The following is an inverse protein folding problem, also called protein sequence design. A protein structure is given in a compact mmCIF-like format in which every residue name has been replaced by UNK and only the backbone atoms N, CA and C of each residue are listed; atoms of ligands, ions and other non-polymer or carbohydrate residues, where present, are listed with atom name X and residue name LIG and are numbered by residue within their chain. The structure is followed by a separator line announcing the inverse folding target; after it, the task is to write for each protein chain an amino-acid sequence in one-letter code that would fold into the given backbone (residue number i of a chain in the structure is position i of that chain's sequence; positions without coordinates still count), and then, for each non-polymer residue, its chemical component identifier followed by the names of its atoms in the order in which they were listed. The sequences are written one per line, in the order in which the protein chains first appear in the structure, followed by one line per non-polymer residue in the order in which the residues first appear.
data_IF_545954976151
#
_entry.id   IF_545954976151
#
_cell.length_a   1.000
_cell.length_b   1.000
_cell.length_c   1.000
_cell.angle_alpha   90.00
_cell.angle_beta   90.00
_cell.angle_gamma   90.00
#
_symmetry.space_group_name_H-M   'P 1'
#
loop_
_entity.id
_entity.type
_entity.pdbx_description
1 polymer ?
#
# COMPACT_ATOMS: atom_id res chain seq x y z
N UNK A 1 -0.71 2.84 6.15
CA UNK A 1 -1.23 3.61 4.97
C UNK A 1 0.30 4.29 4.87
N UNK A 2 0.90 4.34 4.02
CA UNK A 2 2.21 4.76 3.67
C UNK A 2 2.23 6.52 4.05
N UNK A 3 2.10 7.02 5.17
CA UNK A 3 2.42 7.93 5.76
C UNK A 3 3.65 8.18 5.36
N UNK A 4 4.41 9.23 5.07
CA UNK A 4 5.19 10.03 5.15
C UNK A 4 5.39 11.03 6.15
N UNK A 5 5.52 10.18 7.23
CA UNK A 5 5.24 11.23 8.68
C UNK A 5 6.58 12.22 9.03
N UNK A 6 6.23 13.69 8.84
CA UNK A 6 7.45 14.43 9.50
C UNK A 6 6.94 15.07 10.86
N UNK A 7 7.17 14.36 11.49
CA UNK A 7 7.03 14.69 13.34
C UNK A 7 7.98 15.05 13.93
N UNK A 8 8.31 15.95 14.59
CA UNK A 8 9.48 16.21 16.08
C UNK A 8 9.25 15.21 16.98
N UNK A 9 10.20 14.44 16.84
CA UNK A 9 10.41 13.86 18.17
C UNK A 9 10.37 14.79 19.54
N UNK A 10 8.82 14.28 19.75
CA UNK A 10 8.05 15.31 21.28
C UNK A 10 8.42 14.14 22.46
N UNK A 11 8.51 14.52 23.00
CA UNK A 11 8.32 13.67 24.86
C UNK A 11 7.08 14.53 24.87
N UNK A 12 5.68 14.01 24.69
CA UNK A 12 4.60 14.41 25.39
C UNK A 12 3.38 13.02 25.85
N UNK A 13 3.36 13.36 27.28
CA UNK A 13 2.25 12.91 28.01
C UNK A 13 0.75 12.99 27.31
N UNK A 14 0.26 12.36 27.29
CA UNK A 14 -1.18 12.72 26.93
C UNK A 14 -1.99 11.92 27.81
N UNK A 15 -2.30 12.66 29.13
CA UNK A 15 -3.07 12.02 30.47
C UNK A 15 -4.32 11.80 30.08
N UNK A 16 -4.87 10.81 30.48
CA UNK A 16 -6.12 9.95 31.23
C UNK A 16 -5.61 10.13 32.46
N UNK A 17 -5.95 10.89 33.58
CA UNK A 17 -5.32 10.18 34.81
C UNK A 17 -5.67 8.47 35.31
N UNK A 18 -3.65 8.34 35.67
CA UNK A 18 -3.63 7.85 36.53
C UNK A 18 -1.96 8.26 36.73
N UNK A 19 -1.70 8.07 38.13
CA UNK A 19 -0.61 8.61 38.39
C UNK A 19 0.33 7.51 38.16
N UNK A 20 1.47 7.46 37.30
CA UNK A 20 2.97 6.52 37.40
C UNK A 20 4.00 7.31 36.99
N UNK A 21 5.20 6.93 38.12
CA UNK A 21 6.24 7.44 37.91
C UNK A 21 7.23 7.60 36.46
N UNK A 22 8.17 8.57 36.37
CA UNK A 22 9.12 7.63 35.33
C UNK A 22 9.61 6.86 35.44
N UNK A 23 9.39 6.09 33.91
CA UNK A 23 10.33 5.20 33.63
C UNK A 23 9.48 4.87 31.94
N UNK A 24 10.40 5.03 30.81
CA UNK A 24 10.30 4.58 29.15
C UNK A 24 9.55 5.08 28.67
N UNK A 25 9.92 6.32 28.36
CA UNK A 25 9.23 7.19 27.27
C UNK A 25 9.38 6.55 25.99
N UNK A 26 8.22 6.27 25.46
CA UNK A 26 8.14 6.10 24.01
C UNK A 26 7.81 7.01 23.18
N UNK A 27 8.76 6.88 21.91
CA UNK A 27 8.39 7.74 20.56
C UNK A 27 6.64 7.64 20.05
N UNK A 28 5.86 8.18 19.81
CA UNK A 28 4.38 7.34 20.13
C UNK A 28 4.18 8.31 18.25
N UNK A 29 4.05 7.05 17.69
CA UNK A 29 3.74 8.00 15.69
C UNK A 29 2.30 7.31 15.88
N UNK A 30 0.89 8.32 15.90
CA UNK A 30 -0.17 7.47 15.82
C UNK A 30 -1.08 7.79 14.62
N UNK A 31 -1.73 6.40 14.35
CA UNK A 31 -2.16 6.48 13.04
C UNK A 31 -3.41 6.33 13.43
N UNK A 32 -4.83 7.17 13.09
CA UNK A 32 -5.80 7.19 12.83
C UNK A 32 -6.65 5.91 12.06
N UNK A 33 -7.20 4.72 13.03
CA UNK A 33 -7.72 3.65 12.26
C UNK A 33 -8.77 3.33 11.79
N UNK A 34 -9.86 4.37 12.20
CA UNK A 34 -11.07 4.65 11.66
C UNK A 34 -11.22 5.08 10.25
N UNK A 35 -9.96 6.66 10.39
CA UNK A 35 -9.81 7.13 8.87
C UNK A 35 -9.43 6.22 7.80
N UNK A 36 -8.19 5.27 8.25
CA UNK A 36 -7.92 4.40 7.28
C UNK A 36 -8.89 3.19 7.18
N UNK A 37 -9.61 3.00 7.83
CA UNK A 37 -10.91 1.42 7.57
C UNK A 37 -11.90 2.78 7.04
N UNK A 38 -12.24 3.50 6.87
CA UNK A 38 -13.12 4.44 6.49
C UNK A 38 -13.07 4.83 5.13
N UNK A 39 -11.80 5.56 4.76
CA UNK A 39 -11.20 5.70 3.29
C UNK A 39 -10.88 4.53 2.55
N UNK A 40 -10.51 3.33 3.14
CA UNK A 40 -10.07 2.22 2.95
C UNK A 40 -11.05 0.58 3.25
N UNK A 41 -12.01 0.65 3.07
CA UNK A 41 -13.06 -0.19 4.16
C UNK A 41 -13.00 -1.95 3.65
N UNK A 42 -12.59 -1.76 2.05
CA UNK A 42 -12.07 -2.71 1.29
C UNK A 42 -10.75 -3.29 1.28
N UNK A 43 -9.84 -2.97 1.77
CA UNK A 43 -8.18 -3.14 2.02
C UNK A 43 -7.67 -3.59 3.95
N UNK A 44 -8.64 -2.28 4.55
CA UNK A 44 -8.41 -2.88 5.86
C UNK A 44 -10.17 -2.92 6.96
N UNK A 45 -10.17 -4.01 6.60
CA UNK A 45 -11.84 -3.94 7.15
C UNK A 45 -11.79 -3.90 8.33
N UNK A 46 -12.42 -2.94 9.71
CA UNK A 46 -12.28 -2.73 11.00
C UNK A 46 -12.30 -4.34 11.56
N UNK A 47 -13.47 -5.35 11.26
CA UNK A 47 -13.49 -6.39 11.40
C UNK A 47 -11.93 -7.38 11.90
N UNK A 48 -11.47 -7.13 10.73
CA UNK A 48 -10.05 -7.39 10.73
C UNK A 48 -9.05 -7.08 11.45
N UNK A 49 -8.85 -5.47 12.04
CA UNK A 49 -8.50 -5.28 13.21
C UNK A 49 -9.23 -5.33 15.14
N UNK A 50 -10.38 -6.23 14.82
CA UNK A 50 -10.97 -6.25 16.10
C UNK A 50 -10.38 -7.27 16.71
N UNK A 51 -10.88 -7.63 18.30
CA UNK A 51 -10.54 -8.53 19.15
C UNK A 51 -9.43 -9.60 18.78
N UNK A 52 -9.48 -10.36 16.97
CA UNK A 52 -8.76 -11.54 16.57
C UNK A 52 -7.36 -10.93 16.40
N UNK A 53 -6.94 -9.78 16.37
CA UNK A 53 -5.65 -9.42 16.20
C UNK A 53 -4.93 -9.09 17.62
N UNK A 54 -3.45 -10.44 17.55
CA UNK A 54 -3.08 -10.15 18.86
C UNK A 54 -2.01 -9.39 18.90
N UNK A 55 -1.67 -9.40 17.83
CA UNK A 55 -0.06 -8.00 17.67
C UNK A 55 -0.43 -7.43 16.24
N UNK A 56 0.37 -5.94 16.01
CA UNK A 56 0.16 -5.95 14.55
C UNK A 56 1.62 -5.15 14.46
N UNK A 57 2.25 -5.06 13.34
CA UNK A 57 3.48 -4.42 12.71
C UNK A 57 3.36 -3.18 11.75
N UNK A 58 4.01 -2.52 11.77
CA UNK A 58 4.27 -1.37 10.81
C UNK A 58 5.54 -1.86 9.80
N UNK A 59 5.18 -2.62 9.05
CA UNK A 59 6.75 -2.37 8.14
C UNK A 59 6.81 -0.96 6.97
N UNK A 60 8.13 -0.53 7.80
CA UNK A 60 8.33 1.06 7.41
C UNK A 60 9.57 1.14 6.73
N UNK A 61 9.65 1.74 6.10
CA UNK A 61 11.46 2.41 5.90
C UNK A 61 11.71 3.68 5.96
N UNK A 62 12.99 3.87 6.49
CA UNK A 62 13.08 4.92 7.81
C UNK A 62 14.20 5.98 6.57
N UNK A 63 13.77 6.50 5.88
CA UNK A 63 14.63 7.39 5.02
C UNK A 63 16.04 8.39 5.55
N UNK A 64 15.71 9.13 6.96
CA UNK A 64 16.14 10.33 7.07
C UNK A 64 15.93 10.65 8.33
N UNK A 65 16.92 11.32 9.33
CA UNK A 65 16.77 12.20 10.10
C UNK A 65 16.91 13.99 9.94
N UNK A 66 16.62 14.36 11.05
CA UNK A 66 17.07 16.42 10.65
C UNK A 66 16.90 16.80 11.94
N UNK A 67 17.65 18.00 12.16
CA UNK A 67 17.85 18.55 13.29
C UNK A 67 16.77 19.62 13.09
N UNK A 68 16.04 20.30 14.61
CA UNK A 68 15.02 21.41 14.55
C UNK A 68 14.63 22.08 13.58
N UNK A 69 16.20 22.48 13.13
CA UNK A 69 16.25 23.59 12.26
C UNK A 69 15.92 23.28 10.74
N UNK A 70 15.71 21.95 10.38
CA UNK A 70 15.81 21.39 9.29
C UNK A 70 17.34 21.27 7.99
N UNK A 71 18.58 20.88 9.03
CA UNK A 71 19.66 20.32 8.68
C UNK A 71 19.57 18.84 8.81
N UNK A 72 19.83 18.58 7.89
CA UNK A 72 20.24 16.66 7.51
C UNK A 72 21.18 16.35 8.95
N UNK A 73 21.09 15.50 9.61
CA UNK A 73 21.55 15.04 10.80
C UNK A 73 22.21 13.35 10.18
N UNK A 74 21.15 12.64 9.68
CA UNK A 74 22.14 11.39 9.28
C UNK A 74 20.97 10.78 8.07
N UNK A 75 21.28 10.28 7.27
CA UNK A 75 20.57 9.30 6.57
C UNK A 75 20.69 7.91 7.10
N UNK A 76 19.78 7.00 6.91
CA UNK A 76 19.52 5.79 7.28
C UNK A 76 19.16 4.52 6.02
N UNK A 77 18.31 5.26 5.60
CA UNK A 77 17.83 4.39 4.55
C UNK A 77 17.45 3.00 4.36
N UNK A 78 17.17 2.24 5.22
CA UNK A 78 16.03 1.17 5.85
C UNK A 78 15.28 0.84 6.16
N UNK A 79 14.49 -0.60 5.97
CA UNK A 79 13.22 -1.02 6.19
C UNK A 79 13.82 -1.62 7.77
N UNK A 80 12.16 -1.65 8.39
CA UNK A 80 12.20 -1.81 9.68
C UNK A 80 10.54 -2.62 9.86
N UNK A 81 10.32 -3.64 10.16
CA UNK A 81 9.28 -4.48 11.13
C UNK A 81 9.02 -3.56 12.49
N UNK A 82 8.10 -2.60 12.97
CA UNK A 82 7.87 -1.49 13.87
C UNK A 82 6.97 -2.28 14.58
N UNK A 83 6.83 -2.48 16.39
CA UNK A 83 5.65 -2.80 16.87
C UNK A 83 4.62 -1.41 16.78
N UNK A 84 3.50 -2.08 16.59
CA UNK A 84 2.03 -1.33 16.41
C UNK A 84 1.39 -1.54 18.06
N UNK A 85 1.00 -0.84 18.99
CA UNK A 85 0.59 -0.98 19.69
C UNK A 85 -1.18 0.08 20.42
N UNK A 86 -1.68 -0.84 20.38
CA UNK A 86 -3.23 -0.14 20.50
C UNK A 86 -3.65 0.36 21.99
N UNK A 87 -4.01 1.33 22.14
CA UNK A 87 -4.23 2.33 23.17
C UNK A 87 -5.08 1.92 24.40
N UNK A 88 -6.10 1.52 24.06
CA UNK A 88 -7.42 0.92 24.07
C UNK A 88 -7.55 -0.58 24.80
N UNK A 89 -6.40 -1.41 26.23
CA UNK A 89 -7.28 -2.23 26.83
C UNK A 89 -8.85 -2.02 27.31
N UNK A 90 -9.34 -2.82 26.59
CA UNK A 90 -10.91 -2.98 27.40
C UNK A 90 -11.02 -4.57 27.70
N UNK A 91 -11.15 -4.38 28.54
CA UNK A 91 -10.90 -6.15 29.51
C UNK A 91 -10.14 -6.83 29.31
N UNK A 92 -8.51 -6.56 28.86
CA UNK A 92 -7.50 -7.45 29.35
C UNK A 92 -7.46 -7.90 27.79
N UNK A 93 -8.25 -7.77 26.63
CA UNK A 93 -8.52 -8.26 25.11
C UNK A 93 -7.70 -6.78 24.67
N UNK A 94 -6.53 -7.38 23.51
CA UNK A 94 -6.20 -6.19 22.61
C UNK A 94 -7.32 -5.59 21.36
N UNK A 95 -7.69 -4.85 21.59
CA UNK A 95 -8.79 -4.39 20.79
C UNK A 95 -8.23 -2.95 20.26
N UNK A 96 -8.13 -3.33 18.64
CA UNK A 96 -8.00 -1.93 18.05
C UNK A 96 -8.70 -1.25 17.14
N UNK A 97 -9.74 -0.88 18.31
CA UNK A 97 -10.46 0.20 18.16
C UNK A 97 -9.96 1.65 18.48
N UNK A 98 -8.95 2.07 17.77
CA UNK A 98 -8.86 3.36 18.53
C UNK A 98 -7.40 3.51 17.15
N UNK A 99 -6.52 4.86 17.48
CA UNK A 99 -5.25 5.03 16.83
C UNK A 99 -4.04 4.50 17.27
N UNK A 100 -3.48 3.66 16.20
CA UNK A 100 -2.59 2.94 16.28
C UNK A 100 -1.22 3.90 16.51
N UNK A 101 -0.01 2.90 17.28
CA UNK A 101 1.06 4.00 17.63
C UNK A 101 2.05 2.93 17.51
N UNK A 102 2.66 3.75 16.23
CA UNK A 102 3.75 3.21 15.89
C UNK A 102 5.21 3.32 17.02
N UNK A 103 5.79 2.64 17.68
CA UNK A 103 6.85 2.95 18.52
C UNK A 103 8.26 2.54 17.73
N UNK A 104 8.46 3.96 18.02
CA UNK A 104 10.19 4.09 17.15
C UNK A 104 11.41 4.39 18.16
N UNK A 105 10.62 3.90 19.61
CA UNK A 105 11.55 4.03 21.02
C UNK A 105 13.48 3.37 20.22
N UNK A 106 12.91 1.97 19.81
CA UNK A 106 14.04 1.56 19.87
C UNK A 106 14.94 2.19 18.32
N UNK A 107 14.57 2.23 17.44
CA UNK A 107 15.27 3.17 16.62
C UNK A 107 15.57 4.26 16.80
N UNK A 108 15.24 4.81 17.71
CA UNK A 108 15.76 6.00 18.39
C UNK A 108 17.13 6.07 19.19
N UNK A 109 17.17 4.84 19.67
CA UNK A 109 18.09 4.49 20.29
C UNK A 109 19.04 4.11 19.83
N UNK A 110 18.95 2.94 18.74
CA UNK A 110 19.88 2.39 17.89
C UNK A 110 20.37 3.46 16.75
N UNK A 111 19.97 4.95 16.93
CA UNK A 111 20.36 6.05 15.90
C UNK A 111 20.73 6.99 16.87
N UNK A 112 20.78 6.80 18.40
CA UNK A 112 20.97 7.99 19.02
C UNK A 112 20.39 9.35 18.81
N UNK A 113 18.73 9.01 18.40
CA UNK A 113 18.60 10.48 17.76
C UNK A 113 17.90 10.93 18.85
N UNK A 114 18.14 12.52 18.96
CA UNK A 114 17.78 13.25 19.71
C UNK A 114 16.25 14.16 19.86
N UNK A 115 15.73 14.20 20.99
CA UNK A 115 14.69 14.83 21.10
C UNK A 115 14.47 16.08 20.08
N UNK A 116 13.39 16.29 19.58
CA UNK A 116 13.24 17.60 18.86
C UNK A 116 13.59 17.45 17.60
N UNK A 117 14.25 16.33 17.27
CA UNK A 117 14.80 16.31 15.80
C UNK A 117 13.75 15.67 15.01
N UNK A 118 13.58 15.52 13.76
CA UNK A 118 12.34 14.99 12.85
C UNK A 118 13.42 13.74 11.85
N UNK A 119 12.23 12.69 12.40
CA UNK A 119 12.56 11.73 11.20
C UNK A 119 11.45 11.37 9.99
N UNK A 120 11.94 10.91 8.97
CA UNK A 120 11.29 10.98 7.86
C UNK A 120 11.08 9.06 7.93
N UNK A 121 9.92 8.59 7.81
CA UNK A 121 9.23 7.49 7.80
C UNK A 121 8.52 7.46 7.00
N UNK A 122 8.64 6.12 5.95
CA UNK A 122 7.46 5.59 4.89
C UNK A 122 6.51 4.82 5.66
N UNK A 123 5.82 4.11 5.79
CA UNK A 123 4.74 3.05 5.96
C UNK A 123 4.52 2.10 4.54
N UNK A 124 5.35 0.81 4.16
CA UNK A 124 4.86 0.49 2.99
C UNK A 124 3.49 -0.93 3.44
N UNK A 125 3.50 -0.99 4.48
CA UNK A 125 2.36 -1.98 4.88
C UNK A 125 2.01 -2.57 6.50
N UNK A 126 1.18 -3.44 6.45
CA UNK A 126 0.45 -3.47 8.11
C UNK A 126 0.96 -5.19 7.68
N UNK A 127 1.51 -5.80 9.02
CA UNK A 127 1.97 -7.07 8.66
C UNK A 127 0.40 -7.55 10.43
N UNK A 128 -0.24 -8.39 10.33
CA UNK A 128 -0.89 -8.30 11.48
C UNK A 128 -1.37 -9.99 11.46
N UNK A 129 -0.97 -10.23 12.87
CA UNK A 129 -0.97 -11.56 13.51
C UNK A 129 -2.43 -12.15 13.88
N UNK A 130 -2.96 -13.19 13.50
CA UNK A 130 -4.35 -13.68 14.13
C UNK A 130 -4.18 -15.21 14.76
N UNK A 131 -5.10 -15.12 16.10
CA UNK A 131 -5.10 -16.27 16.52
C UNK A 131 -6.56 -17.12 15.93
N UNK A 132 -5.99 -18.51 15.26
CA UNK A 132 -7.53 -19.35 15.38
C UNK A 132 -8.18 -19.19 16.45
N UNK A 133 -9.36 -19.71 16.47
CA UNK A 133 -10.74 -20.00 17.19
C UNK A 133 -10.27 -21.46 17.51
N UNK A 134 -9.68 -22.31 16.31
CA UNK A 134 -9.44 -24.09 16.48
C UNK A 134 -8.56 -24.30 16.91
N UNK A 135 -8.53 -24.46 17.39
CA UNK A 135 -7.67 -25.69 18.44
C UNK A 135 -6.35 -25.98 18.37
N UNK A 136 -5.52 -25.47 17.53
CA UNK A 136 -4.17 -25.29 17.44
C UNK A 136 -3.79 -24.00 17.06
N UNK A 137 -2.55 -23.72 17.73
CA UNK A 137 -2.02 -22.30 17.96
C UNK A 137 -0.96 -21.68 16.86
N UNK A 138 -2.21 -21.84 15.51
CA UNK A 138 -1.15 -21.39 14.25
C UNK A 138 -2.02 -19.97 14.14
N UNK A 139 -0.49 -19.50 14.04
CA UNK A 139 -0.89 -17.74 14.21
C UNK A 139 -1.25 -17.39 12.47
N UNK A 140 -2.60 -17.32 11.84
CA UNK A 140 -2.16 -16.44 10.54
C UNK A 140 -1.36 -15.64 10.49
N UNK A 141 -1.11 -15.01 9.39
CA UNK A 141 -0.17 -13.71 9.04
C UNK A 141 -0.70 -13.76 8.38
N UNK A 142 -1.53 -12.27 8.34
CA UNK A 142 -1.80 -11.37 7.01
C UNK A 142 -1.02 -10.49 6.75
N UNK A 143 -0.40 -9.69 5.63
CA UNK A 143 0.27 -8.84 5.31
C UNK A 143 -0.80 -7.78 4.14
N UNK A 144 -1.24 -6.68 4.64
CA UNK A 144 -1.78 -5.54 4.27
C UNK A 144 -0.50 -4.31 3.84
N UNK A 145 -0.41 -4.73 2.20
CA UNK A 145 0.36 -3.69 1.41
C UNK A 145 -0.38 -2.19 1.11
N UNK A 146 0.24 -1.02 0.83
CA UNK A 146 -0.13 -0.29 0.63
C UNK A 146 -0.17 0.26 -0.59
N UNK A 147 -0.63 1.28 -0.97
CA UNK A 147 -1.36 1.74 -2.00
C UNK A 147 -1.40 3.12 -2.62
N UNK A 148 -1.01 3.43 -4.03
CA UNK A 148 -0.10 4.78 -4.50
C UNK A 148 -1.47 5.98 -3.86
N UNK A 149 -2.82 5.46 -4.00
CA UNK A 149 -3.72 6.26 -3.51
C UNK A 149 -4.10 6.63 -2.01
N UNK A 150 -2.92 5.72 -1.50
CA UNK A 150 -3.20 5.91 0.10
C UNK A 150 -2.08 6.77 0.74
N UNK A 151 -1.50 7.64 -0.04
CA UNK A 151 0.35 8.03 0.16
C UNK A 151 -0.56 9.71 0.41
N UNK A 152 -0.98 10.26 1.74
CA UNK A 152 -0.72 11.63 2.30
C UNK A 152 0.34 12.30 2.87
N UNK A 153 0.53 13.37 2.52
CA UNK A 153 1.43 14.29 3.26
C UNK A 153 0.76 14.62 4.36
N UNK A 154 2.01 14.55 6.01
CA UNK A 154 1.42 15.03 7.12
C UNK A 154 2.57 16.02 7.83
N UNK A 155 1.96 17.34 7.73
CA UNK A 155 2.95 18.32 8.94
C UNK A 155 2.69 18.46 10.02
N UNK A 156 3.52 18.86 11.08
CA UNK A 156 3.10 19.69 12.01
C UNK A 156 3.16 21.06 11.74
N UNK A 157 1.84 21.67 12.15
CA UNK A 157 2.70 23.40 12.07
C UNK A 157 3.35 24.05 12.38
N UNK A 158 4.63 23.67 12.61
CA UNK A 158 6.06 24.11 13.02
C UNK A 158 7.15 23.40 12.31
N UNK A 159 6.69 22.96 11.24
CA UNK A 159 7.29 22.07 10.72
C UNK A 159 8.87 23.04 9.67
N UNK A 160 9.64 22.86 9.89
CA UNK A 160 10.44 23.62 9.01
C UNK A 160 10.46 23.50 7.13
N UNK A 161 10.25 24.84 6.44
CA UNK A 161 9.69 24.90 4.95
C UNK A 161 10.77 23.48 4.35
N UNK A 162 11.80 23.42 4.58
CA UNK A 162 12.78 22.87 4.01
C UNK A 162 12.67 21.34 3.79
N UNK A 163 11.84 20.46 5.31
CA UNK A 163 11.01 19.29 5.41
C UNK A 163 10.19 19.28 4.84
N UNK A 164 9.17 20.44 4.34
CA UNK A 164 8.04 20.47 3.37
C UNK A 164 8.83 19.72 2.47
N UNK A 165 9.31 20.76 1.86
CA UNK A 165 9.85 20.16 0.62
C UNK A 165 10.63 18.50 0.35
N UNK A 166 11.10 18.32 1.39
CA UNK A 166 11.74 16.83 1.00
C UNK A 166 10.83 16.22 1.01
N UNK A 167 9.90 16.27 2.10
CA UNK A 167 9.00 15.12 2.29
C UNK A 167 7.99 15.15 1.06
N UNK A 168 7.80 16.44 0.53
CA UNK A 168 6.80 16.32 -0.87
C UNK A 168 7.54 15.31 -1.94
N UNK A 169 9.22 15.70 -2.35
CA UNK A 169 9.90 14.47 -3.04
C UNK A 169 10.02 13.64 -2.64
N UNK A 170 10.06 12.80 -1.43
CA UNK A 170 9.71 11.56 -1.00
C UNK A 170 8.44 10.97 -1.34
N UNK A 171 7.31 11.99 -1.08
CA UNK A 171 5.94 10.96 -1.75
C UNK A 171 5.90 11.29 -2.89
N UNK A 172 6.52 11.89 -4.01
CA UNK A 172 6.00 11.48 -5.28
C UNK A 172 7.02 9.94 -5.84
N UNK A 173 7.74 9.96 -4.95
CA UNK A 173 8.95 8.66 -5.57
C UNK A 173 8.10 7.69 -4.73
N UNK A 174 7.68 7.71 -3.53
CA UNK A 174 6.77 6.46 -2.76
C UNK A 174 5.74 6.34 -3.77
N UNK A 175 4.55 7.25 -4.15
CA UNK A 175 3.42 7.19 -4.76
C UNK A 175 3.82 6.32 -5.99
N UNK A 176 4.92 6.08 -6.77
CA UNK A 176 5.17 5.93 -7.89
C UNK A 176 5.92 4.64 -7.92
N UNK A 177 7.02 4.60 -6.86
CA UNK A 177 6.99 3.37 -5.97
C UNK A 177 5.94 2.68 -5.76
N UNK A 178 4.85 2.42 -5.12
CA UNK A 178 3.82 2.15 -4.74
C UNK A 178 2.43 1.31 -6.11
N UNK A 179 2.76 2.88 -6.74
CA UNK A 179 1.88 2.25 -8.52
C UNK A 179 2.49 1.13 -9.01
N UNK A 180 3.59 0.66 -8.94
CA UNK A 180 3.84 -0.40 -9.20
C UNK A 180 4.16 -1.07 -8.33
N UNK A 181 4.61 -1.71 -7.42
CA UNK A 181 4.92 -2.95 -5.92
C UNK A 181 3.32 -3.03 -5.44
N UNK A 182 2.72 -2.13 -4.83
CA UNK A 182 1.48 -2.38 -4.60
C UNK A 182 0.48 -2.76 -4.82
N UNK A 183 0.03 -2.56 -6.18
CA UNK A 183 -0.81 -3.17 -7.35
C UNK A 183 -0.30 -4.39 -7.54
N UNK A 184 0.96 -4.54 -7.78
CA UNK A 184 1.74 -6.28 -8.10
C UNK A 184 0.80 -7.18 -7.04
N UNK A 185 1.71 -6.62 -5.56
CA UNK A 185 1.04 -7.51 -4.47
C UNK A 185 -0.46 -7.35 -4.38
N UNK A 186 -1.02 -6.41 -4.62
CA UNK A 186 -2.70 -6.78 -4.32
C UNK A 186 -3.24 -7.61 -5.58
N UNK A 187 -2.50 -7.13 -6.78
CA UNK A 187 -2.95 -8.58 -7.69
C UNK A 187 -3.03 -10.29 -7.27
N UNK A 188 -1.77 -10.51 -6.62
CA UNK A 188 -0.99 -11.92 -6.46
C UNK A 188 -2.27 -11.99 -5.41
N UNK A 189 -2.67 -11.21 -4.19
CA UNK A 189 -3.65 -11.01 -3.12
C UNK A 189 -4.99 -11.96 -3.86
N UNK A 190 -5.44 -10.91 -4.50
CA UNK A 190 -6.79 -11.31 -4.90
C UNK A 190 -6.53 -12.68 -6.72
N UNK A 191 -5.67 -13.48 -6.68
CA UNK A 191 -5.76 -14.66 -7.00
C UNK A 191 -5.08 -14.39 -8.49
N UNK A 192 -5.02 -13.20 -9.38
CA UNK A 192 -4.98 -12.66 -10.43
C UNK A 192 -3.34 -12.90 -10.59
N UNK A 193 -2.45 -14.06 -10.39
CA UNK A 193 -1.26 -14.25 -10.03
C UNK A 193 -0.95 -14.10 -11.96
N UNK A 194 -1.23 -14.66 -12.75
CA UNK A 194 -0.53 -14.09 -13.99
C UNK A 194 -0.18 -12.84 -14.58
N UNK A 195 -1.80 -12.14 -14.05
CA UNK A 195 -1.56 -10.80 -14.59
C UNK A 195 -0.48 -10.04 -13.71
N UNK A 196 -0.28 -10.39 -12.47
CA UNK A 196 0.66 -9.80 -11.50
C UNK A 196 1.92 -9.98 -11.83
N UNK A 197 2.47 -11.31 -12.55
CA UNK A 197 3.43 -11.81 -12.79
C UNK A 197 3.77 -10.95 -13.96
N UNK A 198 3.19 -10.89 -15.21
CA UNK A 198 3.55 -10.04 -16.26
C UNK A 198 3.67 -8.18 -15.86
N UNK A 199 2.70 -8.14 -15.27
CA UNK A 199 2.56 -6.47 -14.64
C UNK A 199 4.25 -6.14 -14.16
N UNK A 200 4.54 -6.95 -13.00
CA UNK A 200 6.12 -7.16 -12.42
C UNK A 200 7.13 -7.07 -13.92
N UNK A 201 7.24 -7.90 -14.67
CA UNK A 201 8.44 -8.30 -15.80
C UNK A 201 8.09 -6.40 -16.58
N UNK A 202 6.75 -6.26 -17.04
CA UNK A 202 6.48 -4.78 -17.62
C UNK A 202 7.33 -3.74 -17.09
N UNK A 203 6.73 -3.59 -15.64
CA UNK A 203 7.51 -2.31 -14.73
C UNK A 203 8.72 -2.52 -14.93
N UNK A 204 9.71 -3.82 -14.29
CA UNK A 204 10.96 -4.22 -14.70
C UNK A 204 11.67 -3.60 -16.22
N UNK A 205 11.35 -3.85 -16.91
CA UNK A 205 11.35 -3.82 -18.52
C UNK A 205 11.67 -2.49 -18.88
N UNK A 206 10.39 -1.63 -18.12
CA UNK A 206 10.15 -0.16 -18.70
C UNK A 206 11.72 0.11 -17.93
N UNK A 207 11.67 0.26 -16.70
CA UNK A 207 12.50 0.80 -15.75
C UNK A 207 14.26 0.93 -16.53
N UNK A 208 14.63 -0.64 -16.80
CA UNK A 208 15.65 -0.59 -17.42
C UNK A 208 15.64 -0.48 -19.13
N UNK A 209 14.73 0.63 -18.91
CA UNK A 209 14.32 1.12 -20.53
C UNK A 209 14.57 -0.18 -21.80
N UNK A 210 14.03 -0.97 -21.34
CA UNK A 210 14.25 -2.12 -22.48
C UNK A 210 12.34 -2.55 -23.15
N UNK A 211 12.03 -0.88 -23.66
CA UNK A 211 10.83 -0.54 -23.97
C UNK A 211 9.97 -1.92 -25.22
N UNK A 212 10.71 -2.47 -25.87
CA UNK A 212 10.33 -3.88 -26.72
C UNK A 212 9.73 -4.98 -25.73
N UNK A 213 10.29 -5.47 -24.87
CA UNK A 213 9.85 -5.89 -23.57
C UNK A 213 8.83 -6.02 -22.67
N UNK A 214 9.10 -4.24 -22.40
CA UNK A 214 8.00 -3.27 -21.84
C UNK A 214 6.60 -3.96 -22.32
N UNK A 215 6.50 -3.02 -23.63
CA UNK A 215 5.48 -3.59 -24.43
C UNK A 215 4.85 -4.85 -24.36
N UNK A 216 5.65 -5.75 -24.64
CA UNK A 216 5.37 -7.09 -24.84
C UNK A 216 4.24 -7.68 -23.44
N UNK A 217 5.24 -7.12 -22.17
CA UNK A 217 4.08 -7.60 -20.97
C UNK A 217 3.10 -7.00 -20.47
N UNK A 218 3.41 -5.52 -20.94
CA UNK A 218 1.75 -4.80 -20.56
C UNK A 218 0.69 -5.46 -21.53
N UNK A 219 1.24 -5.23 -23.07
CA UNK A 219 -0.04 -6.06 -23.26
C UNK A 219 -1.01 -7.42 -23.33
N UNK A 220 0.47 -8.48 -22.28
CA UNK A 220 -0.05 -9.68 -21.71
C UNK A 220 -0.87 -8.89 -20.61
N UNK A 221 -0.83 -8.22 -19.78
CA UNK A 221 -1.77 -7.31 -18.67
C UNK A 221 -2.82 -7.01 -19.12
N UNK A 222 -2.97 -6.81 -20.35
CA UNK A 222 -4.42 -6.60 -21.12
C UNK A 222 -5.13 -7.22 -21.52
N UNK A 223 -4.81 -8.52 -22.10
CA UNK A 223 -4.77 -9.86 -22.50
C UNK A 223 -5.32 -10.46 -21.27
N UNK A 224 -5.09 -10.39 -19.97
CA UNK A 224 -5.44 -11.20 -19.23
C UNK A 224 -6.57 -10.82 -18.40
N UNK A 225 -6.56 -9.15 -18.38
CA UNK A 225 -8.08 -8.64 -17.80
C UNK A 225 -8.81 -8.94 -19.22
N UNK A 226 -8.78 -8.78 -20.04
CA UNK A 226 -9.83 -9.01 -21.30
C UNK A 226 -10.10 -10.59 -21.12
N UNK A 227 -9.47 -11.55 -20.53
CA UNK A 227 -9.74 -12.85 -20.60
C UNK A 227 -10.81 -13.00 -18.99
N UNK A 228 -10.64 -12.42 -18.48
CA UNK A 228 -10.82 -12.47 -16.82
C UNK A 228 -12.24 -11.52 -16.99
N UNK A 229 -12.43 -10.53 -17.85
CA UNK A 229 -13.35 -9.77 -17.63
C UNK A 229 -15.09 -10.40 -18.50
N UNK A 230 -14.10 -11.34 -19.39
CA UNK A 230 -15.44 -12.44 -20.45
C UNK A 230 -16.09 -13.56 -19.31
N UNK A 231 -15.55 -13.69 -18.21
CA UNK A 231 -15.66 -14.45 -17.39
C UNK A 231 -17.04 -13.75 -16.31
N UNK A 232 -16.83 -12.33 -16.40
CA UNK A 232 -17.87 -11.70 -15.31
C UNK A 232 -19.16 -10.77 -15.83
N UNK A 233 -20.35 -11.14 -14.98
CA UNK A 233 -21.31 -10.94 -15.37
C UNK A 233 -21.95 -8.81 -14.90
N UNK A 234 -21.14 -8.49 -13.93
CA UNK A 234 -21.84 -6.90 -13.16
C UNK A 234 -20.33 -6.49 -12.55
N UNK A 235 -19.89 -5.98 -12.51
CA UNK A 235 -19.21 -4.76 -11.96
C UNK A 235 -19.95 -3.44 -10.97
N UNK A 236 -20.00 -3.32 -9.85
CA UNK A 236 -20.76 -2.76 -9.02
C UNK A 236 -22.48 -2.55 -9.33
N UNK A 237 -22.32 -3.97 -9.60
CA UNK A 237 -24.02 -4.70 -10.05
C UNK A 237 -24.54 -3.81 -11.11
N UNK A 238 -23.72 -3.64 -12.03
CA UNK A 238 -24.01 -2.89 -13.56
C UNK A 238 -23.42 -3.82 -14.83
N UNK A 239 -24.59 -4.48 -15.27
CA UNK A 239 -23.88 -5.40 -16.34
C UNK A 239 -23.13 -4.56 -17.48
N UNK A 240 -24.00 -3.12 -17.60
CA UNK A 240 -23.44 -2.81 -18.92
C UNK A 240 -21.59 -1.83 -18.64
N UNK A 241 -21.42 -1.84 -17.18
CA UNK A 241 -20.30 -1.66 -17.02
C UNK A 241 -19.18 -2.47 -17.09
N UNK A 242 -19.52 -4.09 -16.78
CA UNK A 242 -18.49 -5.43 -16.81
C UNK A 242 -18.34 -5.44 -18.68
N UNK A 243 -19.24 -5.23 -19.40
CA UNK A 243 -19.08 -5.34 -21.14
C UNK A 243 -18.51 -3.85 -21.44
N UNK A 244 -18.35 -2.99 -21.26
CA UNK A 244 -17.64 -1.78 -21.17
C UNK A 244 -16.22 -2.20 -21.06
N UNK A 245 -15.89 -2.32 -19.62
CA UNK A 245 -14.62 -2.94 -19.61
C UNK A 245 -14.02 -3.77 -19.89
N UNK A 246 -14.96 -5.09 -20.72
CA UNK A 246 -14.12 -6.28 -21.16
C UNK A 246 -13.88 -5.24 -22.81
N UNK A 247 -14.40 -4.64 -23.39
CA UNK A 247 -14.61 -4.21 -24.84
C UNK A 247 -13.07 -3.19 -24.75
N UNK A 248 -13.06 -2.09 -23.39
CA UNK A 248 -11.56 -1.47 -23.21
C UNK A 248 -10.58 -2.33 -23.10
N UNK A 249 -10.60 -3.22 -22.15
CA UNK A 249 -9.57 -4.24 -22.24
C UNK A 249 -9.06 -5.29 -23.09
N UNK A 250 -9.98 -5.44 -24.23
CA UNK A 250 -9.75 -5.92 -25.44
C UNK A 250 -9.57 -4.97 -26.58
N UNK A 251 -9.77 -3.40 -26.57
CA UNK A 251 -9.34 -3.06 -27.65
C UNK A 251 -7.84 -2.60 -27.17
N UNK A 252 -7.34 -2.10 -26.34
CA UNK A 252 -5.94 -1.94 -25.60
C UNK A 252 -5.40 -2.86 -25.84
N UNK A 253 -5.59 -4.18 -25.36
CA UNK A 253 -5.02 -5.50 -25.80
C UNK A 253 -4.41 -5.00 -27.69
N UNK A 254 -5.50 -4.94 -28.35
CA UNK A 254 -5.46 -5.00 -29.81
C UNK A 254 -4.84 -3.42 -30.14
N UNK A 255 -4.55 -2.61 -29.70
CA UNK A 255 -3.85 -1.69 -29.72
C UNK A 255 -2.04 -2.06 -29.57
N UNK A 256 -2.01 -2.29 -28.10
CA UNK A 256 -0.71 -2.82 -27.51
C UNK A 256 0.08 -4.02 -28.20
N UNK A 257 -0.70 -4.53 -29.24
CA UNK A 257 -0.35 -5.76 -29.60
C UNK A 257 0.25 -5.00 -31.32
N UNK A 258 -0.06 -3.88 -31.42
CA UNK A 258 0.35 -3.02 -32.71
C UNK A 258 1.68 -2.32 -32.52
N UNK A 259 1.97 -2.30 -30.91
CA UNK A 259 2.98 -0.83 -30.35
C UNK A 259 4.41 -2.14 -30.94
N UNK A 260 4.65 -3.63 -31.38
CA UNK A 260 5.97 -3.97 -31.30
C UNK A 260 6.03 -5.11 -32.76
N UNK A 261 7.46 -6.01 -32.72
CA UNK A 261 7.87 -6.45 -33.75
C UNK A 261 6.57 -7.28 -34.28
N UNK A 262 5.74 -8.06 -33.99
CA UNK A 262 4.38 -8.43 -34.40
C UNK A 262 3.82 -7.74 -35.59
N UNK A 263 3.52 -6.07 -35.71
CA UNK A 263 3.01 -5.54 -37.04
C UNK A 263 4.47 -4.74 -37.98
N UNK A 264 5.49 -5.41 -37.31
CA UNK A 264 6.85 -4.84 -38.33
C UNK A 264 7.04 -3.20 -37.34
N UNK A 265 6.69 -3.02 -36.45
CA UNK A 265 6.44 -1.25 -35.95
C UNK A 265 7.75 -1.95 -34.97
N UNK A 266 8.63 -0.52 -34.44
CA UNK A 266 9.26 -0.33 -33.16
C UNK A 266 8.33 0.35 -32.05
N UNK A 267 8.64 -0.16 -30.64
CA UNK A 267 8.71 0.18 -29.86
C UNK A 267 8.72 1.05 -29.10
N UNK A 268 8.95 2.38 -29.35
CA UNK A 268 9.20 3.13 -28.59
C UNK A 268 9.16 3.81 -27.51
N UNK A 269 9.52 4.45 -26.78
CA UNK A 269 9.43 4.83 -24.87
C UNK A 269 8.67 5.41 -25.17
N UNK A 270 7.47 6.42 -25.81
CA UNK A 270 5.83 6.54 -26.15
C UNK A 270 5.43 6.20 -25.81
N UNK A 271 5.40 5.00 -26.88
CA UNK A 271 4.18 3.75 -27.37
C UNK A 271 4.68 2.95 -25.75
N UNK A 272 6.04 2.35 -25.17
CA UNK A 272 5.67 1.83 -23.98
C UNK A 272 5.42 2.67 -22.58
N UNK A 273 5.38 3.93 -22.12
CA UNK A 273 4.95 5.06 -21.74
C UNK A 273 3.31 4.56 -22.02
N UNK A 274 2.50 4.59 -22.92
CA UNK A 274 1.51 4.71 -23.03
C UNK A 274 1.10 3.49 -22.85
N UNK A 275 1.41 2.14 -22.77
CA UNK A 275 1.32 0.81 -22.64
C UNK A 275 1.48 0.42 -21.18
N UNK A 276 2.45 1.03 -20.54
CA UNK A 276 2.06 1.28 -19.06
C UNK A 276 0.96 1.76 -18.63
N UNK A 277 0.97 2.57 -19.37
CA UNK A 277 -0.52 3.93 -18.29
C UNK A 277 -1.94 3.03 -18.73
N UNK A 278 -2.13 2.28 -19.72
CA UNK A 278 -2.79 1.30 -19.90
C UNK A 278 -3.39 0.54 -18.99
N UNK A 279 -1.89 -0.75 -19.23
CA UNK A 279 -2.05 -1.93 -18.22
C UNK A 279 -2.05 -1.47 -16.80
N UNK A 280 -1.73 -0.13 -16.01
CA UNK A 280 -1.83 -0.15 -14.82
C UNK A 280 -3.05 0.76 -14.34
N UNK A 281 -3.77 1.81 -15.75
CA UNK A 281 -5.54 1.98 -15.33
C UNK A 281 -6.26 0.61 -14.76
N UNK A 282 -5.68 -0.39 -16.08
CA UNK A 282 -6.77 -1.67 -16.14
C UNK A 282 -6.68 -2.33 -14.66
N UNK A 283 -5.39 -2.48 -14.14
CA UNK A 283 -4.79 -3.11 -12.93
C UNK A 283 -5.54 -2.28 -11.67
N UNK A 284 -5.03 -0.99 -11.55
CA UNK A 284 -5.71 -0.47 -10.57
C UNK A 284 -7.36 -0.25 -10.29
N UNK A 285 -8.31 -0.16 -11.52
CA UNK A 285 -9.71 -0.31 -11.34
C UNK A 285 -9.87 -1.34 -11.15
N UNK A 286 -9.32 -2.29 -11.80
CA UNK A 286 -10.14 -4.22 -11.46
C UNK A 286 -9.47 -4.43 -10.33
N UNK A 287 -8.28 -4.32 -9.66
CA UNK A 287 -8.04 -4.95 -8.39
C UNK A 287 -8.62 -4.58 -7.21
N UNK A 288 -9.36 -2.77 -7.18
CA UNK A 288 -9.92 -2.35 -6.16
C UNK A 288 -11.57 -2.81 -6.44
N UNK A 289 -11.80 -2.76 -7.51
CA UNK A 289 -13.20 -3.87 -7.52
C UNK A 289 -13.30 -5.42 -7.22
N UNK A 290 -12.85 -5.92 -7.25
CA UNK A 290 -12.43 -7.65 -7.13
C UNK A 290 -12.32 -7.49 -5.85
N UNK A 291 -11.11 -7.01 -5.19
CA UNK A 291 -11.12 -6.63 -4.03
C UNK A 291 -12.42 -5.93 -2.87
N UNK A 292 -12.76 -5.74 -3.25
CA UNK A 292 -13.90 -4.84 -2.66
C UNK A 292 -15.01 -5.87 -3.17
N UNK A 293 -15.18 -7.08 -3.38
CA UNK A 293 -16.26 -7.77 -3.65
C UNK A 293 -17.64 -7.38 -4.81
N UNK A 294 -17.02 -6.19 -5.39
CA UNK A 294 -17.81 -5.80 -6.58
C UNK A 294 -18.34 -6.05 -7.62
N UNK A 295 -17.14 -7.25 -7.71
CA UNK A 295 -17.43 -8.12 -9.44
C UNK A 295 -18.68 -9.39 -9.33
N UNK A 296 -19.19 -9.62 -9.75
CA UNK A 296 -20.08 -11.06 -10.15
C UNK A 296 -19.92 -11.93 -11.31
N UNK A 297 -18.95 -12.67 -11.06
CA UNK A 297 -18.84 -14.11 -11.82
C UNK A 297 -20.20 -14.08 -13.19
N UNK A 298 -20.50 -14.92 -13.80
CA UNK A 298 -21.16 -15.37 -14.91
C UNK A 298 -21.44 -16.42 -14.09
N UNK A 299 -22.75 -16.94 -13.76
CA UNK A 299 -22.92 -18.57 -13.40
C UNK A 299 -22.75 -18.90 -14.30
N UNK A 300 -22.09 -20.76 -14.05
CA UNK A 300 -21.64 -21.30 -15.30
C UNK A 300 -23.21 -22.12 -15.04
N UNK A 301 -23.77 -22.21 -16.13
CA UNK A 301 -24.81 -22.49 -16.26
C UNK A 301 -24.88 -24.24 -15.50
N UNK A 302 -24.90 -24.90 -14.12
CA UNK A 302 -25.52 -26.10 -14.18
C UNK A 302 -26.06 -27.18 -15.28
N UNK A 303 -25.54 -27.78 -15.66
CA UNK A 303 -26.22 -28.68 -16.52
C UNK A 303 -26.81 -29.46 -15.40
N UNK A 304 -28.04 -29.38 -15.17
CA UNK A 304 -28.55 -30.52 -14.62
C UNK A 304 -29.50 -31.30 -16.02
#
# INVERSE_FOLDING_TARGET
MPFIFVKPVKYMPVFTGFDLEEKNVALRLVINVEEVVHRYPHYLNPRYLTNRVHKAEAYVFVHEVYTPKGGLLRSINKFYELPLASEVKYEGKLSYRGDLVLDVSDLCKDFDIPVGYYIIIELFGLKCYYKSEKQSPETTVKTYSLLPESVEEYYEENTPERLVDVTRRLVNMCKDTLLHHGLISLLYEIGLNDIASDLKVGVLSYAEKDYEKAIKFFRKVAEGFRDYLRGIEKVDNIKNRATLLYDYANSSFHLLSNFGEHYKTYGGPKEAELAKEIALSLARYMAFKIKAGKVTPKQQGGKQ
#
